data_IF_710789754506
#
_entry.id   IF_710789754506
#
_cell.length_a   1.000
_cell.length_b   1.000
_cell.length_c   1.000
_cell.angle_alpha   90.00
_cell.angle_beta   90.00
_cell.angle_gamma   90.00
#
_symmetry.space_group_name_H-M   'P 1'
#
loop_
_entity.id
_entity.type
_entity.pdbx_description
1 polymer ?
#
# COMPACT_ATOMS: atom_id res chain seq x y z
N UNK A 1 59.60 -26.72 -27.45
CA UNK A 1 58.53 -26.65 -28.41
C UNK A 1 57.12 -26.32 -27.24
N UNK A 2 56.91 -25.36 -27.35
CA UNK A 2 55.43 -24.71 -26.55
C UNK A 2 54.64 -24.52 -27.17
N UNK A 3 53.39 -25.70 -25.99
CA UNK A 3 52.13 -25.32 -26.35
C UNK A 3 51.55 -24.13 -26.73
N UNK A 4 50.91 -23.08 -27.23
CA UNK A 4 50.33 -21.86 -26.87
C UNK A 4 49.10 -21.85 -26.14
N UNK A 5 49.01 -20.58 -25.04
CA UNK A 5 48.19 -20.91 -24.43
C UNK A 5 47.54 -19.67 -24.74
N UNK A 6 46.02 -19.92 -25.39
CA UNK A 6 44.61 -19.15 -25.79
C UNK A 6 44.19 -18.78 -24.88
N UNK A 7 43.72 -17.47 -23.72
CA UNK A 7 43.19 -17.02 -22.96
C UNK A 7 41.97 -17.24 -23.72
N UNK A 8 41.04 -18.36 -22.72
CA UNK A 8 39.75 -18.52 -23.25
C UNK A 8 39.06 -17.98 -21.64
N UNK A 9 38.90 -16.92 -21.37
CA UNK A 9 37.92 -16.30 -20.12
C UNK A 9 36.96 -16.02 -20.58
N UNK A 10 36.41 -17.23 -21.44
CA UNK A 10 34.61 -16.98 -21.77
C UNK A 10 34.32 -17.40 -19.88
N UNK A 11 34.04 -15.81 -19.58
CA UNK A 11 33.17 -15.19 -19.11
C UNK A 11 31.95 -15.35 -19.66
N UNK A 12 31.43 -16.41 -19.32
CA UNK A 12 29.66 -16.89 -19.30
C UNK A 12 29.15 -16.18 -18.43
N UNK A 13 29.21 -14.91 -18.87
CA UNK A 13 28.03 -13.52 -18.52
C UNK A 13 26.78 -14.48 -18.00
N UNK A 14 26.79 -15.05 -16.71
CA UNK A 14 25.45 -15.14 -16.10
C UNK A 14 24.19 -14.68 -17.26
N UNK A 15 23.71 -15.09 -17.80
CA UNK A 15 22.11 -15.04 -18.41
C UNK A 15 21.29 -13.84 -16.95
N UNK A 16 21.62 -12.92 -17.29
CA UNK A 16 20.93 -11.83 -16.41
C UNK A 16 18.98 -12.53 -16.23
N UNK A 17 18.93 -12.96 -14.89
CA UNK A 17 18.03 -13.10 -14.61
C UNK A 17 16.85 -11.75 -14.83
N UNK A 18 15.78 -11.80 -16.05
CA UNK A 18 14.95 -10.95 -15.98
C UNK A 18 14.53 -10.55 -14.70
N UNK A 19 14.63 -9.29 -14.08
CA UNK A 19 13.51 -8.68 -13.52
C UNK A 19 12.06 -9.29 -13.43
N UNK A 20 11.53 -10.51 -12.88
CA UNK A 20 10.11 -10.63 -13.37
C UNK A 20 9.64 -9.27 -12.39
N UNK A 21 8.32 -8.86 -12.54
CA UNK A 21 7.77 -7.83 -11.92
C UNK A 21 7.54 -8.26 -10.40
N UNK A 22 8.39 -7.49 -9.46
CA UNK A 22 8.83 -7.17 -8.17
C UNK A 22 7.62 -7.53 -7.49
N UNK A 23 6.55 -8.58 -7.17
CA UNK A 23 5.47 -8.20 -6.64
C UNK A 23 6.11 -8.12 -4.81
N UNK A 24 7.65 -8.84 -4.75
CA UNK A 24 8.19 -8.70 -3.60
C UNK A 24 8.39 -6.92 -3.06
N UNK A 25 9.16 -6.14 -4.23
CA UNK A 25 9.37 -4.87 -3.75
C UNK A 25 7.93 -4.27 -3.21
N UNK A 26 7.36 -4.70 -3.95
CA UNK A 26 5.60 -3.70 -3.59
C UNK A 26 5.21 -4.06 -2.16
N UNK A 27 5.56 -5.54 -1.63
CA UNK A 27 5.50 -6.00 -0.18
C UNK A 27 6.36 -5.43 0.74
N UNK A 28 7.49 -5.29 0.19
CA UNK A 28 8.68 -4.95 1.02
C UNK A 28 8.74 -3.38 1.16
N UNK A 29 8.28 -2.65 -0.08
CA UNK A 29 7.88 -1.09 0.49
C UNK A 29 6.70 -1.30 1.18
N UNK A 30 5.78 -1.91 1.53
CA UNK A 30 4.63 -1.82 2.66
C UNK A 30 4.97 -2.59 3.80
N UNK A 31 5.85 -3.02 3.65
CA UNK A 31 6.77 -3.73 5.34
C UNK A 31 7.82 -2.10 5.58
N UNK A 32 8.39 -1.51 4.84
CA UNK A 32 8.82 -0.13 5.43
C UNK A 32 8.29 0.21 6.20
N UNK A 33 8.77 0.67 7.42
CA UNK A 33 7.79 1.48 8.42
C UNK A 33 7.76 3.03 7.78
N UNK A 34 6.55 3.15 7.82
CA UNK A 34 5.59 4.42 7.07
C UNK A 34 5.10 4.64 6.22
N UNK A 35 5.61 3.79 5.06
CA UNK A 35 4.81 2.95 4.18
C UNK A 35 3.04 3.30 3.78
N UNK A 36 2.22 2.46 4.72
CA UNK A 36 1.39 2.99 5.61
C UNK A 36 0.50 3.97 5.36
N UNK A 37 1.37 5.37 4.91
CA UNK A 37 0.68 6.20 4.71
C UNK A 37 1.10 6.91 2.91
N UNK A 38 1.43 5.71 2.35
CA UNK A 38 0.95 5.98 0.90
C UNK A 38 -0.56 5.73 0.25
N UNK A 39 -0.84 6.87 -0.72
CA UNK A 39 -2.34 7.34 -1.44
C UNK A 39 -2.69 5.82 -2.27
N UNK A 40 -1.36 5.31 -2.34
CA UNK A 40 -1.83 3.53 -3.17
C UNK A 40 -2.58 2.49 -2.04
N UNK A 41 -2.07 2.42 -1.11
CA UNK A 41 -2.54 1.64 -0.26
C UNK A 41 -3.90 1.81 0.14
N UNK A 42 -4.44 3.32 0.49
CA UNK A 42 -5.57 3.66 1.06
C UNK A 42 -6.31 3.34 -0.71
N UNK A 43 -5.95 3.52 -1.70
CA UNK A 43 -6.88 3.42 -2.89
C UNK A 43 -7.47 1.71 -3.02
N UNK A 44 -6.52 0.78 -2.94
CA UNK A 44 -6.33 -0.63 -2.59
C UNK A 44 -7.59 -1.03 -1.58
N UNK A 45 -7.35 -0.53 -0.38
CA UNK A 45 -7.98 -0.64 0.66
C UNK A 45 -10.09 -0.22 0.29
N UNK A 46 -9.77 1.01 0.13
CA UNK A 46 -11.28 1.58 -0.63
C UNK A 46 -11.89 0.72 -1.44
N UNK A 47 -10.58 0.71 -2.63
CA UNK A 47 -11.73 -0.68 -3.51
C UNK A 47 -11.56 -2.05 -3.36
N UNK A 48 -10.80 -2.50 -1.79
CA UNK A 48 -11.12 -4.18 -1.07
C UNK A 48 -12.73 -3.61 -0.72
N UNK A 49 -13.05 -2.65 0.12
CA UNK A 49 -14.15 -2.58 1.09
C UNK A 49 -15.19 -2.09 -0.33
N UNK A 50 -15.33 -1.85 -1.15
CA UNK A 50 -16.08 -1.54 -2.35
C UNK A 50 -16.68 -2.62 -3.11
N UNK A 51 -15.78 -3.65 -3.54
CA UNK A 51 -16.21 -4.77 -3.76
C UNK A 51 -16.83 -5.37 -1.94
N UNK A 52 -16.02 -5.61 -1.32
CA UNK A 52 -17.02 -6.38 -0.12
C UNK A 52 -18.46 -5.86 0.20
N UNK A 53 -18.89 -4.58 0.35
CA UNK A 53 -20.01 -4.30 0.16
C UNK A 53 -21.08 -4.51 -1.10
N UNK A 54 -20.16 -4.49 -2.37
CA UNK A 54 -20.88 -5.48 -3.68
C UNK A 54 -21.35 -6.74 -3.48
N UNK A 55 -20.46 -7.45 -3.37
CA UNK A 55 -20.67 -8.98 -2.72
C UNK A 55 -21.57 -8.79 -2.05
N UNK A 56 -21.66 -8.35 -0.50
CA UNK A 56 -22.55 -7.69 0.49
C UNK A 56 -24.53 -7.37 -0.23
N UNK A 57 -24.43 -6.53 -0.46
CA UNK A 57 -25.24 -5.89 -1.49
C UNK A 57 -25.85 -6.96 -2.14
N UNK A 58 -25.22 -7.67 -3.49
CA UNK A 58 -25.39 -8.75 -3.81
C UNK A 58 -26.21 -9.76 -3.63
N UNK A 59 -25.78 -10.41 -2.37
CA UNK A 59 -25.95 -11.36 -1.24
C UNK A 59 -27.19 -11.08 -0.27
N UNK A 60 -27.60 -9.51 0.10
CA UNK A 60 -28.67 -9.33 0.24
C UNK A 60 -29.39 -9.13 -0.16
N UNK A 61 -29.52 -8.54 -1.99
CA UNK A 61 -30.83 -8.74 -2.74
C UNK A 61 -30.68 -10.68 -2.95
N UNK A 62 -30.06 -11.09 -2.86
CA UNK A 62 -30.49 -13.27 -3.46
C UNK A 62 -31.33 -13.35 -2.20
N UNK A 63 -30.52 -13.42 -0.56
CA UNK A 63 -31.14 -14.24 0.14
C UNK A 63 -32.47 -13.25 0.57
N UNK A 64 -33.18 -12.27 0.49
CA UNK A 64 -34.20 -11.28 0.45
C UNK A 64 -34.20 -10.69 1.75
N UNK A 65 -33.04 -10.14 2.35
CA UNK A 65 -32.88 -8.82 2.71
C UNK A 65 -32.78 -9.41 4.52
N UNK A 66 -32.31 -10.52 4.54
CA UNK A 66 -31.65 -11.10 5.78
C UNK A 66 -31.18 -10.08 6.94
N UNK A 67 -31.86 -9.75 8.64
CA UNK A 67 -30.93 -9.10 9.09
C UNK A 67 -29.59 -8.59 9.35
N UNK A 68 -29.39 -10.08 9.65
CA UNK A 68 -27.79 -10.05 9.67
C UNK A 68 -26.53 -9.81 8.53
N UNK A 69 -27.41 -10.23 7.09
CA UNK A 69 -26.90 -9.27 5.67
C UNK A 69 -26.94 -7.51 6.28
N UNK A 70 -27.87 -7.14 6.28
CA UNK A 70 -28.01 -5.68 6.90
C UNK A 70 -27.02 -5.09 8.10
N UNK A 71 -26.98 -6.15 9.06
CA UNK A 71 -26.24 -5.65 10.52
C UNK A 71 -24.23 -5.68 9.69
N UNK A 72 -24.08 -6.86 8.80
CA UNK A 72 -22.71 -6.73 7.89
C UNK A 72 -22.42 -5.70 6.98
N UNK A 73 -23.74 -5.22 6.36
CA UNK A 73 -23.02 -3.83 5.24
C UNK A 73 -22.85 -2.88 6.40
N UNK A 74 -23.58 -2.44 7.30
CA UNK A 74 -23.62 -1.21 8.82
C UNK A 74 -22.03 -1.27 9.32
N UNK A 75 -21.61 -2.69 9.56
CA UNK A 75 -20.68 -2.77 10.33
C UNK A 75 -19.30 -2.72 8.96
N UNK A 76 -19.62 -2.96 7.95
CA UNK A 76 -18.57 -2.72 6.85
C UNK A 76 -18.18 -1.21 6.68
N UNK A 77 -19.89 -0.44 6.64
CA UNK A 77 -19.65 0.55 6.73
C UNK A 77 -18.88 1.88 8.14
N UNK A 78 -18.95 1.48 8.98
CA UNK A 78 -18.53 1.63 10.03
C UNK A 78 -16.89 1.38 10.38
N UNK A 79 -16.55 0.08 9.78
CA UNK A 79 -15.65 -0.14 9.13
C UNK A 79 -14.25 0.88 8.35
N UNK A 80 -15.37 0.65 7.47
CA UNK A 80 -14.61 1.55 6.36
C UNK A 80 -14.35 3.81 6.74
N UNK A 81 -15.35 3.64 7.54
CA UNK A 81 -15.25 5.02 8.25
C UNK A 81 -13.97 4.91 9.01
N UNK A 82 -13.81 4.28 9.94
CA UNK A 82 -12.78 4.13 10.96
C UNK A 82 -11.25 4.04 10.20
N UNK A 83 -11.37 3.51 9.42
CA UNK A 83 -9.85 3.42 8.44
C UNK A 83 -10.04 4.83 7.70
N UNK A 84 -10.46 5.29 7.28
CA UNK A 84 -10.54 7.06 6.78
C UNK A 84 -10.61 7.90 7.43
N UNK A 85 -10.97 8.25 8.80
CA UNK A 85 -11.03 8.73 10.05
C UNK A 85 -9.44 8.25 10.89
N UNK A 86 -8.42 7.29 10.41
CA UNK A 86 -7.45 6.28 11.18
C UNK A 86 -6.38 7.41 9.89
N UNK A 87 -6.61 7.35 9.21
CA UNK A 87 -5.59 7.59 7.86
C UNK A 87 -5.18 9.61 7.93
N UNK A 88 -6.32 10.25 7.88
CA UNK A 88 -6.59 11.38 8.06
C UNK A 88 -6.13 12.04 9.39
N UNK A 89 -6.37 11.33 10.52
CA UNK A 89 -5.66 11.41 11.96
C UNK A 89 -4.07 11.38 11.83
N UNK A 90 -3.51 10.33 11.24
CA UNK A 90 -2.47 9.91 10.81
C UNK A 90 -1.89 11.04 10.37
N UNK A 91 -2.12 11.53 9.07
CA UNK A 91 -1.53 12.57 7.96
C UNK A 91 -1.52 14.04 8.94
N UNK A 92 -2.75 14.49 9.89
CA UNK A 92 -2.42 15.49 10.88
C UNK A 92 -1.13 15.86 11.82
N UNK A 93 -0.76 13.78 12.33
CA UNK A 93 -0.20 13.65 13.26
C UNK A 93 1.89 14.45 12.15
N UNK A 94 1.77 14.03 11.34
CA UNK A 94 3.04 13.81 10.55
C UNK A 94 2.80 15.09 10.03
N UNK A 95 2.23 15.95 9.13
CA UNK A 95 2.36 17.70 9.27
C UNK A 95 2.53 18.22 10.34
N UNK A 96 2.16 17.85 11.49
CA UNK A 96 2.49 18.66 12.64
C UNK A 96 3.85 18.54 12.98
N UNK A 97 4.80 17.65 12.63
CA UNK A 97 5.95 17.19 13.18
C UNK A 97 6.85 18.30 12.22
N UNK A 98 6.26 18.55 10.62
CA UNK A 98 6.87 19.62 9.64
C UNK A 98 6.87 20.78 9.67
N UNK A 99 5.57 21.72 10.51
CA UNK A 99 5.40 22.85 10.86
C UNK A 99 6.28 23.32 11.78
N UNK A 100 6.68 22.85 12.79
CA UNK A 100 7.61 23.62 14.07
C UNK A 100 8.59 24.16 13.40
N UNK A 101 9.13 24.12 12.31
CA UNK A 101 10.64 24.84 12.24
C UNK A 101 10.54 25.80 11.20
N UNK A 102 9.73 26.49 10.97
CA UNK A 102 9.25 27.49 10.12
C UNK A 102 8.75 29.12 11.07
N UNK A 103 8.22 28.55 12.16
CA UNK A 103 8.00 29.85 13.56
C UNK A 103 8.93 30.19 13.49
N UNK A 104 10.32 29.68 13.78
CA UNK A 104 11.56 30.97 14.54
C UNK A 104 11.77 32.22 13.46
N UNK A 105 11.36 32.16 12.38
CA UNK A 105 12.26 33.45 11.60
C UNK A 105 11.46 35.01 11.28
N UNK A 106 10.07 34.93 11.97
CA UNK A 106 9.18 36.02 11.49
C UNK A 106 9.46 36.88 13.17
N UNK A 107 10.24 36.78 13.73
CA UNK A 107 10.14 37.69 14.93
C UNK A 107 11.74 38.50 14.90
N UNK A 108 12.38 38.84 13.91
CA UNK A 108 13.69 39.23 14.06
C UNK A 108 13.54 40.44 12.93
N UNK A 109 12.47 41.38 12.30
CA UNK A 109 12.44 42.44 11.52
C UNK A 109 11.69 43.54 12.48
#
# INVERSE_FOLDING_TARGET
MQVPQTHIDMEVKSPQPQPSPSEGDFLSNILTPGSSLHPTLQLILDGAFALLLFVLVGLAVMTRGNVHLLALIVIELCLWASVKWFVHELQKVQSAGTQSEDHAKEKKE
#
